data_IF_617354613257
#
_entry.id   IF_617354613257
#
_cell.length_a   1.000
_cell.length_b   1.000
_cell.length_c   1.000
_cell.angle_alpha   90.00
_cell.angle_beta   90.00
_cell.angle_gamma   90.00
#
_symmetry.space_group_name_H-M   'P 1'
#
loop_
_entity.id
_entity.type
_entity.pdbx_description
1 polymer ?
#
# COMPACT_ATOMS: atom_id res chain seq x y z
N UNK A 1 1.08 20.16 -12.82
CA UNK A 1 1.50 19.91 -11.96
C UNK A 1 2.10 17.93 -11.60
N UNK A 2 3.38 17.88 -11.95
CA UNK A 2 3.56 16.57 -11.34
C UNK A 2 3.84 16.52 -9.94
N UNK A 3 2.86 15.84 -9.61
CA UNK A 3 3.93 15.21 -8.14
C UNK A 3 4.78 14.39 -7.93
N UNK A 4 5.89 14.63 -7.31
CA UNK A 4 6.92 13.63 -7.42
C UNK A 4 6.83 12.39 -5.73
N UNK A 5 7.00 11.25 -6.29
CA UNK A 5 6.71 10.56 -4.92
C UNK A 5 7.41 10.44 -4.47
N UNK A 6 8.18 11.98 -3.84
CA UNK A 6 8.87 11.74 -2.39
C UNK A 6 7.64 12.75 -1.88
N UNK A 7 6.86 13.78 -2.87
CA UNK A 7 5.74 14.92 -2.36
C UNK A 7 4.52 14.05 -1.74
N UNK A 8 4.39 12.70 -2.49
CA UNK A 8 2.75 11.98 -2.02
C UNK A 8 3.60 11.08 -0.77
N UNK A 9 4.46 10.96 -0.42
CA UNK A 9 5.46 10.32 0.26
C UNK A 9 5.67 11.43 2.36
N UNK A 10 6.07 12.64 1.47
CA UNK A 10 5.58 13.92 2.37
C UNK A 10 4.84 14.22 3.04
N UNK A 11 3.73 14.34 2.34
CA UNK A 11 2.34 14.37 2.61
C UNK A 11 1.35 13.37 3.41
N UNK A 12 2.20 12.24 3.78
CA UNK A 12 1.91 11.53 4.40
C UNK A 12 2.04 11.33 6.07
N UNK A 13 0.76 11.42 6.42
CA UNK A 13 0.66 11.62 7.72
C UNK A 13 1.10 10.50 8.50
N UNK A 14 0.73 8.75 8.35
CA UNK A 14 1.88 7.92 8.83
C UNK A 14 2.35 6.98 7.55
N UNK A 15 3.89 6.86 7.65
CA UNK A 15 4.06 5.84 6.63
C UNK A 15 4.72 4.67 7.15
N UNK A 16 4.41 3.14 6.62
CA UNK A 16 4.76 2.04 6.70
C UNK A 16 5.08 1.31 5.70
N UNK A 17 6.28 0.72 5.81
CA UNK A 17 7.36 0.04 5.10
C UNK A 17 7.23 -1.46 5.53
N UNK A 18 6.85 -2.21 4.47
CA UNK A 18 7.26 -3.69 4.88
C UNK A 18 7.52 -4.35 3.56
N UNK A 19 9.13 -5.16 3.42
CA UNK A 19 9.37 -5.88 2.41
C UNK A 19 8.76 -6.59 1.95
N UNK A 20 8.40 -7.19 1.01
CA UNK A 20 7.53 -8.15 -0.01
C UNK A 20 7.68 -9.58 0.72
N UNK A 21 8.95 -10.06 0.85
CA UNK A 21 9.33 -11.29 1.41
C UNK A 21 8.80 -11.74 2.64
N UNK A 22 8.40 -10.60 3.69
CA UNK A 22 7.82 -11.11 4.80
C UNK A 22 5.88 -11.02 4.77
N UNK A 23 5.47 -10.82 3.61
CA UNK A 23 4.36 -11.45 2.93
C UNK A 23 3.90 -12.44 1.93
N UNK A 24 3.63 -13.32 2.90
CA UNK A 24 3.08 -14.90 2.79
C UNK A 24 1.39 -14.71 2.30
N UNK A 25 0.79 -14.25 2.94
CA UNK A 25 -0.76 -14.00 2.73
C UNK A 25 -1.27 -12.32 2.89
N UNK A 26 -1.75 -11.75 2.02
CA UNK A 26 -2.01 -10.34 1.80
C UNK A 26 -2.99 -9.93 2.72
N UNK A 27 -4.18 -10.94 3.18
CA UNK A 27 -5.25 -10.49 3.84
C UNK A 27 -5.05 -10.82 5.50
N UNK A 28 -4.33 -12.00 5.38
CA UNK A 28 -3.72 -11.96 7.24
C UNK A 28 -2.81 -10.65 7.27
N UNK A 29 -2.04 -10.45 6.52
CA UNK A 29 -0.97 -9.08 7.07
C UNK A 29 -1.61 -8.03 6.65
N UNK A 30 -2.62 -7.54 6.14
CA UNK A 30 -3.20 -6.31 5.54
C UNK A 30 -4.57 -5.72 6.85
N UNK A 31 -5.13 -7.46 7.29
CA UNK A 31 -5.69 -7.37 8.53
C UNK A 31 -5.12 -7.23 9.59
N UNK A 32 -3.87 -7.04 10.03
CA UNK A 32 -3.48 -7.23 11.22
C UNK A 32 -2.56 -5.96 11.32
N UNK A 33 -2.01 -5.15 9.98
CA UNK A 33 -1.07 -4.03 9.56
C UNK A 33 -1.92 -2.95 9.45
N UNK A 34 -3.06 -3.12 9.17
CA UNK A 34 -4.07 -1.35 8.66
C UNK A 34 -4.54 -1.58 10.08
N UNK A 35 -4.98 -0.32 10.33
CA UNK A 35 -5.65 0.24 11.33
C UNK A 35 -7.15 -0.32 10.77
N UNK A 36 -8.23 -0.10 12.01
CA UNK A 36 -9.47 -0.50 12.00
C UNK A 36 -9.99 0.61 11.16
N UNK A 37 -10.08 1.96 11.61
CA UNK A 37 -10.75 3.09 10.82
C UNK A 37 -10.18 3.82 9.70
N UNK A 38 -9.90 2.93 8.89
CA UNK A 38 -8.96 3.40 7.46
C UNK A 38 -9.96 4.04 6.46
N UNK A 39 -9.76 5.60 6.33
CA UNK A 39 -10.37 5.70 5.18
C UNK A 39 -9.89 5.88 3.99
N UNK A 40 -8.73 5.99 3.70
CA UNK A 40 -7.80 6.06 2.67
C UNK A 40 -6.37 5.60 2.67
N UNK A 41 -5.94 4.78 1.94
CA UNK A 41 -4.65 4.13 2.10
C UNK A 41 -4.15 4.02 -0.01
N UNK A 42 -2.91 4.91 0.24
CA UNK A 42 -1.82 4.64 -0.48
C UNK A 42 -1.00 3.76 -0.75
N UNK A 43 -1.14 2.37 -1.92
CA UNK A 43 0.17 1.52 -1.54
C UNK A 43 0.98 1.96 -2.68
N UNK A 44 2.12 2.15 -2.30
CA UNK A 44 3.53 2.19 -3.14
C UNK A 44 4.13 0.65 -3.52
N UNK A 45 3.95 0.69 -4.79
CA UNK A 45 4.45 -1.25 -5.22
C UNK A 45 6.33 -0.91 -5.69
N UNK A 46 7.03 -2.10 -5.34
CA UNK A 46 7.98 -2.00 -6.74
C UNK A 46 7.54 -2.46 -8.24
N UNK A 47 7.77 -2.14 -8.68
CA UNK A 47 7.73 -2.29 -9.94
C UNK A 47 7.30 -3.59 -10.63
N UNK A 48 8.43 -4.75 -9.52
CA UNK A 48 8.14 -6.10 -10.56
C UNK A 48 7.29 -6.61 -9.31
N UNK A 49 5.90 -6.29 -8.56
CA UNK A 49 4.98 -6.65 -7.65
C UNK A 49 3.90 -5.91 -8.38
N UNK A 50 3.82 -5.53 -10.06
CA UNK A 50 2.55 -4.66 -10.56
C UNK A 50 1.83 -5.54 -10.81
N UNK A 51 2.01 -7.08 -11.53
CA UNK A 51 1.46 -8.07 -11.02
C UNK A 51 0.60 -8.47 -10.08
N UNK A 52 0.75 -8.59 -8.88
CA UNK A 52 -0.15 -8.28 -7.44
C UNK A 52 -0.66 -7.28 -6.89
N UNK A 53 -1.16 -5.99 -7.48
CA UNK A 53 -1.41 -4.57 -7.31
C UNK A 53 -2.90 -5.20 -7.14
N UNK A 54 -3.49 -5.97 -8.07
CA UNK A 54 -5.42 -6.02 -7.69
C UNK A 54 -5.44 -7.26 -6.65
N UNK A 55 -4.57 -8.45 -6.78
CA UNK A 55 -4.44 -8.91 -5.23
C UNK A 55 -4.14 -8.15 -3.88
N UNK A 56 -3.37 -6.97 -3.98
CA UNK A 56 -3.26 -6.68 -2.73
C UNK A 56 -4.70 -5.33 -2.75
N UNK A 57 -5.20 -4.46 -3.57
CA UNK A 57 -6.34 -4.03 -3.37
C UNK A 57 -7.61 -4.95 -3.02
N UNK A 58 -7.35 -5.68 -3.74
CA UNK A 58 -8.54 -7.01 -3.24
C UNK A 58 -8.49 -7.33 -1.75
N UNK A 59 -7.61 -7.52 -1.22
CA UNK A 59 -7.35 -8.01 -0.14
C UNK A 59 -7.61 -6.59 1.40
N UNK A 60 -7.12 -5.44 0.59
CA UNK A 60 -7.60 -4.33 1.11
C UNK A 60 -8.57 -4.12 1.68
N UNK A 61 -9.75 -4.12 0.42
CA UNK A 61 -11.19 -4.07 0.02
C UNK A 61 -11.58 -5.17 1.43
N UNK A 62 -11.56 -6.06 1.47
CA UNK A 62 -11.96 -7.25 2.42
C UNK A 62 -11.54 -6.81 3.41
N UNK A 63 -10.63 -6.53 4.07
CA UNK A 63 -9.90 -6.12 5.24
C UNK A 63 -11.06 -4.79 5.55
N UNK A 64 -11.18 -3.88 4.85
CA UNK A 64 -11.89 -2.43 4.87
C UNK A 64 -12.48 -2.27 3.84
N UNK A 65 -13.54 -2.60 3.33
CA UNK A 65 -14.42 -2.15 2.71
C UNK A 65 -15.09 -0.71 2.57
N UNK A 66 -14.64 0.34 2.91
CA UNK A 66 -14.98 1.50 3.03
C UNK A 66 -13.71 2.10 2.48
N UNK A 67 -12.51 1.28 2.93
CA UNK A 67 -11.46 2.48 2.54
C UNK A 67 -11.07 2.62 0.59
N UNK A 68 -10.76 3.91 0.65
CA UNK A 68 -10.16 4.46 -1.10
C UNK A 68 -8.89 3.95 -0.83
N UNK A 69 -8.19 2.81 -1.75
CA UNK A 69 -7.32 2.25 -1.89
C UNK A 69 -6.89 2.90 -3.05
N UNK A 70 -5.82 3.52 -3.27
CA UNK A 70 -4.96 4.13 -4.36
C UNK A 70 -3.72 2.95 -4.65
N UNK A 71 -3.14 2.49 -5.56
CA UNK A 71 -1.82 1.64 -5.75
C UNK A 71 -1.20 2.69 -7.14
N UNK A 72 -0.37 2.68 -6.37
CA UNK A 72 0.90 3.37 -7.15
C UNK A 72 2.29 2.64 -7.35
N UNK A 73 2.64 2.54 -8.66
CA UNK A 73 3.86 1.21 -8.88
C UNK A 73 5.51 2.47 -8.88
N UNK A 74 6.15 1.90 -8.36
CA UNK A 74 7.56 2.80 -8.25
C UNK A 74 8.40 2.15 -8.96
N UNK A 75 9.57 2.38 -9.60
CA UNK A 75 10.87 1.41 -10.60
C UNK A 75 11.90 1.33 -9.23
N UNK A 76 12.22 2.19 -8.23
CA UNK A 76 13.15 2.64 -7.08
C UNK A 76 12.67 1.94 -5.53
N UNK A 77 11.42 1.55 -5.87
CA UNK A 77 11.41 1.14 -4.35
C UNK A 77 11.47 -0.40 -4.36
N UNK A 78 12.19 -0.78 -3.77
CA UNK A 78 12.49 -2.45 -2.62
C UNK A 78 11.42 -2.69 -2.10
N UNK A 79 10.35 -2.07 -1.51
CA UNK A 79 9.83 -2.23 0.07
C UNK A 79 8.30 -1.63 -0.48
N UNK A 80 7.67 -2.90 -0.03
CA UNK A 80 6.01 -1.72 -0.09
C UNK A 80 5.52 -0.91 0.41
N UNK A 81 5.14 0.49 0.16
CA UNK A 81 5.06 1.58 1.34
C UNK A 81 4.07 1.85 1.36
N UNK A 82 2.95 1.83 2.79
CA UNK A 82 1.63 1.78 3.03
C UNK A 82 1.34 3.39 3.45
N UNK A 83 0.90 4.19 2.93
CA UNK A 83 0.72 5.61 3.21
C UNK A 83 -0.40 5.51 4.04
N UNK A 84 -1.10 5.91 4.94
CA UNK A 84 -2.28 5.92 6.12
C UNK A 84 -2.33 6.73 6.58
#
# INVERSE_FOLDING_TARGET
MVYTMETLIENCGKIKKAPSSLITNYEKFLNFFLPKNLQSLTVILPYEMMDESEKIREAVMKARPSCVVKILVDKDSKEIVFCL
#
